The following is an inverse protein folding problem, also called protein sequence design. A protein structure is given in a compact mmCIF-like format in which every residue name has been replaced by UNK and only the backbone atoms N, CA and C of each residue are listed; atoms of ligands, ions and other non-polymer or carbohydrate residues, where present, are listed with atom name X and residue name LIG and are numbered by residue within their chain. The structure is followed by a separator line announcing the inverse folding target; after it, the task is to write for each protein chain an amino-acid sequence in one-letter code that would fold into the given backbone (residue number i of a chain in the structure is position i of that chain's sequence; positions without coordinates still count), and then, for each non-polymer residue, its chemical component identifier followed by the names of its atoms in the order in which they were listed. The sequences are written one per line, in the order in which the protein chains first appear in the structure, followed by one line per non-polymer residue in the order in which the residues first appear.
data_IF_326859108155
#
_entry.id   IF_326859108155
#
_cell.length_a   1.000
_cell.length_b   1.000
_cell.length_c   1.000
_cell.angle_alpha   90.00
_cell.angle_beta   90.00
_cell.angle_gamma   90.00
#
_symmetry.space_group_name_H-M   'P 1'
#
loop_
_entity.id
_entity.type
_entity.pdbx_description
1 polymer ?
#
# COMPACT_ATOMS: atom_id res chain seq x y z
N UNK A 1 60.49 -18.80 47.34
CA UNK A 1 61.06 -18.16 46.92
C UNK A 1 61.02 -18.60 45.51
N UNK A 2 60.71 -18.16 44.05
CA UNK A 2 61.09 -16.25 44.29
C UNK A 2 59.36 -16.02 43.73
N UNK A 3 58.88 -14.69 44.05
CA UNK A 3 57.58 -14.05 42.96
C UNK A 3 58.32 -13.40 41.34
N UNK A 4 57.05 -13.64 40.88
CA UNK A 4 56.97 -12.65 40.09
C UNK A 4 55.90 -12.19 39.86
N UNK A 5 55.87 -10.58 39.93
CA UNK A 5 54.70 -9.77 39.51
C UNK A 5 55.03 -8.48 38.77
N UNK A 6 53.82 -8.56 37.76
CA UNK A 6 54.06 -7.51 36.72
C UNK A 6 52.36 -7.75 36.28
N UNK A 7 51.65 -6.72 36.61
CA UNK A 7 51.68 -5.43 36.11
C UNK A 7 50.67 -5.48 34.75
N UNK A 8 49.50 -4.73 35.12
CA UNK A 8 47.87 -4.06 34.77
C UNK A 8 48.70 -3.18 34.00
N UNK A 9 47.69 -2.78 32.56
CA UNK A 9 47.49 -2.40 31.97
C UNK A 9 45.86 -2.14 31.61
N UNK A 10 45.44 -0.86 32.55
CA UNK A 10 44.22 -0.45 32.28
C UNK A 10 43.92 0.14 30.48
N UNK A 11 42.73 -0.16 30.20
CA UNK A 11 42.26 0.22 28.87
C UNK A 11 40.84 0.93 28.91
N UNK A 12 40.70 1.93 29.79
CA UNK A 12 39.34 2.43 29.13
C UNK A 12 39.22 3.08 27.38
N UNK A 13 37.98 2.49 27.50
CA UNK A 13 37.62 3.46 25.67
C UNK A 13 36.45 3.01 25.16
N UNK A 14 35.37 3.54 25.54
CA UNK A 14 33.94 3.78 24.71
C UNK A 14 33.62 2.94 23.91
N UNK A 15 32.07 2.63 24.61
CA UNK A 15 31.34 2.36 24.16
C UNK A 15 30.76 3.20 22.91
N UNK A 16 30.50 2.78 21.72
CA UNK A 16 29.68 3.18 20.62
C UNK A 16 28.68 2.32 20.13
N UNK A 17 27.37 2.60 20.51
CA UNK A 17 26.23 1.98 20.44
C UNK A 17 26.49 2.02 18.85
N UNK A 18 26.64 0.98 17.52
CA UNK A 18 25.98 1.12 16.35
C UNK A 18 24.82 0.18 16.03
N UNK A 19 23.72 0.76 16.70
CA UNK A 19 22.66 0.32 16.29
C UNK A 19 22.35 1.15 14.73
N UNK A 20 23.04 0.14 13.67
CA UNK A 20 22.72 0.32 12.31
C UNK A 20 21.31 0.00 12.36
N UNK A 21 20.25 -0.35 12.60
CA UNK A 21 18.86 -0.41 12.31
C UNK A 21 19.04 -0.13 10.78
N UNK A 22 19.26 -0.60 9.54
CA UNK A 22 18.68 -0.65 8.62
C UNK A 22 17.25 -0.75 8.27
N UNK A 23 16.32 0.20 8.46
CA UNK A 23 15.07 -0.14 8.45
C UNK A 23 14.89 -0.38 7.14
N UNK A 24 14.90 -1.88 6.71
CA UNK A 24 14.14 -2.28 5.52
C UNK A 24 12.74 -1.85 5.54
N UNK A 25 12.75 -0.79 4.99
CA UNK A 25 11.01 -0.30 4.29
C UNK A 25 10.47 -1.44 4.33
N UNK A 26 9.43 -1.77 4.80
CA UNK A 26 8.42 -2.82 4.90
C UNK A 26 8.18 -2.68 3.37
N UNK A 27 8.00 -3.51 2.54
CA UNK A 27 7.47 -3.48 1.10
C UNK A 27 5.81 -3.29 0.68
N UNK A 28 5.16 -3.59 1.98
CA UNK A 28 3.83 -3.55 2.26
C UNK A 28 3.13 -2.36 2.72
N UNK A 29 3.67 -1.06 2.82
CA UNK A 29 3.76 0.69 3.17
C UNK A 29 3.32 1.22 1.40
N UNK A 30 2.24 1.45 0.79
CA UNK A 30 1.94 2.19 -0.13
C UNK A 30 2.99 3.38 0.03
N UNK A 31 3.44 3.13 -1.32
CA UNK A 31 4.99 4.69 -1.32
C UNK A 31 4.23 5.58 -0.95
N UNK A 32 5.06 6.42 0.09
CA UNK A 32 4.10 7.81 1.01
C UNK A 32 4.26 8.91 -0.44
N UNK A 33 4.22 8.46 -1.41
CA UNK A 33 4.26 9.01 -2.87
C UNK A 33 2.46 9.72 -3.09
N UNK A 34 1.34 8.51 -2.83
CA UNK A 34 0.22 9.14 -2.89
C UNK A 34 0.01 10.74 -2.19
N UNK A 35 -0.68 11.16 -2.63
CA UNK A 35 -1.06 12.52 -2.39
C UNK A 35 -1.17 14.13 -3.53
N UNK A 36 -1.42 15.14 -2.81
CA UNK A 36 -0.96 16.41 -3.58
C UNK A 36 0.82 17.14 -2.77
N UNK A 37 1.08 17.57 -3.99
CA UNK A 37 2.46 17.70 -4.02
C UNK A 37 3.03 19.22 -4.59
N UNK A 38 3.01 19.93 -4.10
CA UNK A 38 3.45 21.54 -4.69
C UNK A 38 5.05 21.60 -4.42
N UNK A 39 5.33 22.47 -5.39
CA UNK A 39 6.87 22.69 -4.99
C UNK A 39 7.40 23.86 -4.12
N UNK A 40 7.86 24.36 -3.35
CA UNK A 40 8.54 25.07 -2.45
C UNK A 40 8.26 26.86 -3.14
N UNK A 41 8.41 26.91 -4.15
CA UNK A 41 7.95 27.95 -4.85
C UNK A 41 6.28 28.46 -4.86
N UNK A 42 5.25 27.09 -4.43
CA UNK A 42 4.22 27.34 -4.50
C UNK A 42 2.88 27.26 -6.21
N UNK A 43 4.04 27.32 -7.01
CA UNK A 43 3.34 27.76 -8.47
C UNK A 43 2.80 26.27 -9.01
N UNK A 44 3.43 24.91 -8.57
CA UNK A 44 3.17 23.77 -9.56
C UNK A 44 2.84 22.82 -8.35
N UNK A 45 1.55 22.48 -8.60
CA UNK A 45 1.24 21.19 -7.89
C UNK A 45 0.93 20.36 -8.39
N UNK A 46 1.18 18.93 -8.12
CA UNK A 46 1.17 17.60 -9.07
C UNK A 46 0.31 16.62 -8.20
N UNK A 47 -0.22 15.54 -8.42
CA UNK A 47 -0.73 14.83 -7.45
C UNK A 47 -0.89 13.25 -7.86
N UNK A 48 -0.45 12.49 -7.45
CA UNK A 48 -0.29 10.81 -7.60
C UNK A 48 -1.78 10.21 -6.79
N UNK A 49 -2.29 9.90 -7.57
CA UNK A 49 -3.49 9.28 -7.49
C UNK A 49 -3.43 7.31 -7.07
N UNK A 50 -3.96 7.25 -6.34
CA UNK A 50 -4.34 5.86 -6.15
C UNK A 50 -4.81 4.68 -7.46
N UNK A 51 -5.31 5.25 -8.03
CA UNK A 51 -5.61 4.64 -9.35
C UNK A 51 -4.27 4.62 -10.31
N UNK A 52 -3.14 4.92 -10.05
CA UNK A 52 -2.05 5.15 -11.24
C UNK A 52 -2.29 6.54 -12.23
N UNK A 53 -3.11 7.41 -11.60
CA UNK A 53 -3.46 8.36 -12.41
C UNK A 53 -2.81 9.71 -11.81
N UNK A 54 -1.63 10.68 -12.64
CA UNK A 54 -0.83 11.74 -12.02
C UNK A 54 -1.62 13.28 -12.86
N UNK A 55 -2.13 14.12 -11.91
CA UNK A 55 -2.24 14.83 -12.03
C UNK A 55 -1.41 15.92 -12.28
N UNK A 56 -1.18 16.75 -13.37
CA UNK A 56 0.02 18.15 -13.72
C UNK A 56 -0.61 19.24 -14.02
N UNK A 57 -0.17 20.31 -14.19
CA UNK A 57 -1.17 21.63 -14.51
C UNK A 57 -0.49 21.40 -16.43
N UNK A 58 0.50 20.14 -16.96
CA UNK A 58 0.22 20.03 -17.79
C UNK A 58 -0.54 19.02 -18.79
N UNK A 59 -1.08 18.39 -18.03
CA UNK A 59 -2.17 17.74 -18.54
C UNK A 59 -2.26 16.24 -17.53
N UNK A 60 -3.58 15.00 -18.12
CA UNK A 60 -3.51 14.17 -16.90
C UNK A 60 -2.51 13.32 -17.40
N UNK A 61 -1.44 12.18 -16.89
CA UNK A 61 -1.08 11.09 -17.33
C UNK A 61 -0.87 9.83 -16.60
N UNK A 62 -0.44 8.76 -16.15
CA UNK A 62 -0.13 7.62 -15.68
C UNK A 62 0.89 7.60 -14.48
N UNK A 63 0.87 6.66 -13.81
CA UNK A 63 2.04 6.30 -12.67
C UNK A 63 2.32 4.99 -12.27
N UNK A 64 3.32 4.62 -11.99
CA UNK A 64 3.32 2.98 -11.68
C UNK A 64 4.52 3.13 -10.54
N UNK A 65 4.55 3.22 -9.27
CA UNK A 65 6.06 2.92 -8.65
C UNK A 65 5.89 1.19 -8.08
N UNK A 66 7.50 0.92 -8.05
CA UNK A 66 7.85 -0.08 -7.87
C UNK A 66 9.38 0.23 -6.91
N UNK A 67 9.15 -1.14 -5.68
CA UNK A 67 10.40 -1.01 -5.24
C UNK A 67 11.98 -1.02 -5.65
N UNK A 68 12.86 -0.11 -5.32
CA UNK A 68 14.38 -0.47 -5.97
C UNK A 68 15.01 -1.52 -6.08
N UNK A 69 15.20 -2.35 -6.72
CA UNK A 69 15.72 -3.49 -6.94
C UNK A 69 17.32 -3.27 -6.37
N UNK A 70 18.17 -2.50 -6.80
CA UNK A 70 19.42 -2.27 -5.93
C UNK A 70 19.50 -1.01 -4.94
N UNK A 71 19.16 -0.88 -3.43
CA UNK A 71 19.14 0.41 -2.65
C UNK A 71 20.80 1.48 -3.23
N UNK A 72 20.65 2.02 -3.83
CA UNK A 72 21.80 2.83 -3.79
C UNK A 72 21.24 4.16 -3.50
N UNK A 73 21.85 5.38 -2.75
CA UNK A 73 21.74 6.40 -2.42
C UNK A 73 20.72 6.84 -1.53
N UNK A 74 19.88 5.62 -0.79
CA UNK A 74 18.93 6.13 -0.32
C UNK A 74 17.69 6.45 -1.09
N UNK A 75 17.23 5.88 -2.56
CA UNK A 75 16.10 5.93 -3.12
C UNK A 75 15.18 4.74 -2.64
N UNK A 76 14.07 4.96 -2.50
CA UNK A 76 13.04 4.01 -1.83
C UNK A 76 12.11 3.25 -3.07
N UNK A 77 12.44 4.06 -4.20
CA UNK A 77 11.80 3.43 -5.27
C UNK A 77 11.67 3.87 -6.47
N UNK A 78 11.30 3.03 -8.08
CA UNK A 78 11.39 3.71 -9.05
C UNK A 78 9.29 3.99 -9.56
N UNK A 79 9.77 5.15 -10.21
CA UNK A 79 8.57 5.94 -10.43
C UNK A 79 8.71 6.09 -12.36
N UNK A 80 7.34 5.35 -13.16
CA UNK A 80 7.04 5.21 -14.22
C UNK A 80 6.14 6.15 -14.66
N UNK A 81 6.54 7.22 -15.28
CA UNK A 81 5.47 8.42 -15.63
C UNK A 81 5.24 8.53 -17.14
N UNK A 82 3.84 8.53 -17.61
CA UNK A 82 3.57 8.62 -18.76
C UNK A 82 2.57 9.82 -18.97
N UNK A 83 3.38 11.12 -19.45
CA UNK A 83 2.49 12.35 -20.02
C UNK A 83 2.07 12.66 -21.06
N UNK A 84 0.99 13.26 -21.42
CA UNK A 84 0.63 13.45 -23.43
C UNK A 84 2.08 14.59 -23.60
N UNK A 85 2.43 13.94 -24.90
CA UNK A 85 3.35 14.57 -25.55
C UNK A 85 4.61 14.27 -25.23
N UNK A 86 4.64 13.55 -24.23
CA UNK A 86 6.20 13.47 -23.59
C UNK A 86 6.62 11.63 -23.50
N UNK A 87 7.57 11.50 -24.30
CA UNK A 87 8.07 9.87 -24.26
C UNK A 87 7.96 9.13 -22.15
N UNK A 88 7.67 8.11 -22.41
CA UNK A 88 7.33 7.52 -21.11
C UNK A 88 8.48 7.71 -19.99
N UNK A 89 8.89 8.06 -18.98
CA UNK A 89 10.19 8.45 -18.12
C UNK A 89 10.04 7.54 -16.95
N UNK A 90 11.52 7.62 -16.42
CA UNK A 90 11.19 6.30 -15.63
C UNK A 90 12.65 6.79 -14.27
N UNK A 91 11.97 7.54 -12.96
CA UNK A 91 12.81 8.25 -12.19
C UNK A 91 12.65 7.29 -10.41
N UNK A 92 13.68 7.55 -10.29
CA UNK A 92 14.20 7.11 -8.90
C UNK A 92 13.47 8.34 -8.07
N UNK A 93 12.90 8.23 -6.84
CA UNK A 93 12.37 8.82 -6.07
C UNK A 93 12.85 8.21 -4.39
N UNK A 94 13.00 10.01 -3.77
CA UNK A 94 13.03 9.46 -2.49
C UNK A 94 12.26 10.32 -1.35
N UNK A 95 12.32 10.11 0.13
CA UNK A 95 11.53 11.39 0.93
C UNK A 95 12.44 11.63 1.86
N UNK A 96 12.83 12.83 1.94
CA UNK A 96 13.76 13.53 2.68
C UNK A 96 13.10 14.67 3.79
N UNK A 97 12.59 14.28 4.80
CA UNK A 97 11.91 14.40 5.91
C UNK A 97 10.07 14.88 5.01
N UNK A 98 9.72 15.89 4.50
CA UNK A 98 8.19 16.18 4.08
C UNK A 98 8.83 16.43 2.41
N UNK A 99 10.03 16.08 1.87
CA UNK A 99 10.50 16.49 0.47
C UNK A 99 10.42 15.34 -0.18
N UNK A 100 9.49 15.00 -1.29
CA UNK A 100 9.59 14.39 -2.33
C UNK A 100 10.57 14.88 -3.32
N UNK A 101 11.75 13.80 -3.44
CA UNK A 101 13.03 14.25 -4.99
C UNK A 101 12.82 13.05 -5.57
N UNK A 102 12.66 13.34 -7.12
CA UNK A 102 13.06 12.66 -7.96
C UNK A 102 14.69 12.95 -8.55
N UNK A 103 15.13 11.56 -8.79
CA UNK A 103 16.70 11.62 -9.47
C UNK A 103 16.40 10.61 -11.26
N UNK A 104 16.95 10.81 -11.91
CA UNK A 104 17.20 10.16 -13.29
C UNK A 104 17.03 11.00 -14.51
N UNK A 105 17.41 10.70 -15.53
CA UNK A 105 17.40 10.94 -17.11
C UNK A 105 15.97 11.82 -17.05
N UNK A 106 15.24 12.95 -17.64
CA UNK A 106 14.41 13.94 -17.99
C UNK A 106 13.03 13.59 -16.60
N UNK A 107 13.98 13.44 -15.64
CA UNK A 107 13.09 13.41 -14.52
C UNK A 107 12.40 14.61 -14.20
N UNK A 108 13.27 16.07 -14.53
CA UNK A 108 13.38 16.99 -13.93
C UNK A 108 12.09 17.96 -15.51
N UNK A 109 12.75 17.31 -16.31
CA UNK A 109 11.54 17.69 -17.92
C UNK A 109 10.10 17.24 -18.28
N UNK A 110 9.55 16.03 -17.42
CA UNK A 110 8.73 15.12 -17.22
C UNK A 110 7.57 15.93 -16.16
N UNK A 111 8.37 16.43 -14.95
CA UNK A 111 7.68 16.81 -14.28
C UNK A 111 7.44 18.37 -13.72
N UNK A 112 8.84 19.07 -14.32
CA UNK A 112 9.19 20.60 -14.12
C UNK A 112 9.91 20.88 -15.43
N UNK A 113 9.74 21.76 -16.20
CA UNK A 113 10.78 22.20 -17.39
C UNK A 113 12.14 23.05 -16.57
N UNK A 114 11.73 24.00 -15.90
CA UNK A 114 13.22 24.51 -14.82
C UNK A 114 13.21 24.39 -13.90
N UNK A 115 14.28 23.51 -13.22
CA UNK A 115 15.39 23.77 -12.00
C UNK A 115 15.93 22.56 -11.46
N UNK A 116 17.43 22.73 -11.37
CA UNK A 116 18.19 21.57 -10.79
C UNK A 116 18.05 21.13 -9.55
N UNK A 117 16.72 21.35 -8.78
CA UNK A 117 16.61 20.67 -7.29
C UNK A 117 15.35 20.98 -6.75
N UNK A 118 14.39 20.87 -7.45
CA UNK A 118 12.70 20.80 -6.97
C UNK A 118 12.41 19.73 -6.59
N UNK A 119 12.65 20.26 -4.56
CA UNK A 119 11.67 19.49 -3.82
C UNK A 119 10.01 19.87 -3.51
N UNK A 120 9.37 18.71 -4.09
CA UNK A 120 8.01 18.54 -3.46
C UNK A 120 7.61 18.93 -1.99
N UNK A 121 6.62 19.75 -1.87
CA UNK A 121 6.16 20.01 -0.19
C UNK A 121 4.88 19.30 -0.23
N UNK A 122 4.52 17.84 0.56
CA UNK A 122 3.05 17.36 0.70
C UNK A 122 2.17 18.63 1.14
N UNK A 123 1.26 19.04 0.37
CA UNK A 123 -0.11 19.88 0.85
C UNK A 123 -1.13 19.09 1.54
N UNK A 124 -1.76 19.29 2.68
CA UNK A 124 -2.27 18.42 3.39
C UNK A 124 -3.57 18.18 2.76
N UNK A 125 -4.28 17.08 3.41
CA UNK A 125 -5.42 16.13 3.19
C UNK A 125 -6.72 16.96 2.42
N UNK A 126 -6.61 16.67 0.73
CA UNK A 126 -7.42 18.15 0.66
C UNK A 126 -9.05 17.16 1.41
N UNK A 127 -9.37 18.94 1.46
CA UNK A 127 -10.97 18.79 2.14
C UNK A 127 -12.00 18.56 1.19
N UNK A 128 -12.57 17.54 1.53
CA UNK A 128 -13.98 17.47 0.82
C UNK A 128 -15.16 17.73 1.45
N UNK A 129 -15.21 19.08 0.50
CA UNK A 129 -16.40 20.11 1.19
C UNK A 129 -17.52 19.79 0.56
N UNK A 130 -18.32 19.55 0.76
CA UNK A 130 -20.20 19.78 1.01
C UNK A 130 -20.75 19.43 2.41
N UNK A 131 -20.51 20.86 3.12
CA UNK A 131 -21.20 20.87 4.84
C UNK A 131 -23.01 21.54 3.78
N UNK A 132 -23.50 20.47 4.30
CA UNK A 132 -25.76 21.30 4.47
C UNK A 132 -25.63 20.42 5.54
N UNK A 133 -26.23 21.14 6.88
CA UNK A 133 -26.56 21.14 8.27
C UNK A 133 -27.51 20.82 8.51
N UNK A 134 -27.05 19.91 9.56
CA UNK A 134 -28.46 19.39 10.97
C UNK A 134 -29.95 18.37 10.34
N UNK A 135 -29.16 17.40 10.79
CA UNK A 135 -30.38 16.50 11.88
C UNK A 135 -29.83 15.71 12.83
N UNK A 136 -29.89 15.77 13.66
CA UNK A 136 -29.74 14.68 14.55
C UNK A 136 -30.85 13.26 14.03
N UNK A 137 -29.69 12.26 14.02
CA UNK A 137 -30.63 10.52 13.53
C UNK A 137 -29.36 9.61 13.79
N UNK A 138 -29.28 9.74 14.94
CA UNK A 138 -28.11 7.83 15.28
C UNK A 138 -28.66 6.66 14.43
N UNK A 139 -28.32 6.85 13.57
CA UNK A 139 -28.47 5.72 12.42
C UNK A 139 -27.07 4.77 12.38
N UNK A 140 -27.11 3.48 13.15
CA UNK A 140 -26.29 3.04 13.20
C UNK A 140 -25.67 3.04 11.37
N UNK A 141 -24.22 3.81 11.59
CA UNK A 141 -24.09 3.36 10.09
C UNK A 141 -23.28 3.06 9.92
N UNK A 142 -23.04 1.49 9.40
CA UNK A 142 -21.99 0.25 9.10
C UNK A 142 -20.94 0.57 9.06
N UNK A 143 -20.35 0.42 10.38
CA UNK A 143 -18.92 0.66 10.83
C UNK A 143 -18.24 0.17 10.02
N UNK A 144 -17.38 1.70 9.00
CA UNK A 144 -16.44 1.77 8.03
C UNK A 144 -15.46 0.15 8.24
N UNK A 145 -15.16 -0.49 7.19
CA UNK A 145 -14.76 -1.72 6.96
C UNK A 145 -13.06 -0.98 6.46
N UNK A 146 -12.06 -1.35 7.14
CA UNK A 146 -10.59 -1.25 7.17
C UNK A 146 -9.64 -2.45 7.20
N UNK A 147 -8.85 -2.38 5.97
CA UNK A 147 -7.59 -2.93 5.63
C UNK A 147 -7.44 -4.01 7.09
N UNK A 148 -7.26 -3.37 8.35
CA UNK A 148 -6.83 -3.99 9.07
C UNK A 148 -8.05 -5.07 9.68
N UNK A 149 -9.49 -4.15 9.93
CA UNK A 149 -10.50 -5.05 10.00
C UNK A 149 -10.41 -6.56 9.21
N UNK A 150 -9.99 -6.50 8.38
CA UNK A 150 -10.34 -7.42 7.08
C UNK A 150 -8.94 -8.26 7.38
N UNK A 151 -7.90 -8.01 7.88
CA UNK A 151 -6.46 -8.72 8.20
C UNK A 151 -7.06 -10.11 8.70
N UNK A 152 -6.61 -11.26 8.85
CA UNK A 152 -6.96 -12.38 9.52
C UNK A 152 -7.36 -14.00 8.63
N UNK A 153 -7.95 -15.17 9.02
CA UNK A 153 -8.70 -16.10 8.20
C UNK A 153 -10.25 -16.13 8.99
N UNK A 154 -10.76 -16.07 7.37
CA UNK A 154 -12.32 -16.39 7.73
C UNK A 154 -12.72 -17.68 6.78
N UNK A 155 -13.36 -17.96 7.18
CA UNK A 155 -14.16 -19.34 7.19
C UNK A 155 -15.25 -19.75 6.82
N UNK A 156 -15.85 -19.89 6.12
CA UNK A 156 -17.36 -20.24 5.63
C UNK A 156 -18.25 -21.22 6.65
N UNK A 157 -19.25 -20.88 7.14
CA UNK A 157 -20.01 -21.82 8.25
C UNK A 157 -20.40 -23.12 7.32
N UNK A 158 -21.35 -22.29 5.99
CA UNK A 158 -22.21 -23.55 5.25
C UNK A 158 -21.05 -24.02 4.27
N UNK A 159 -20.18 -24.14 3.84
CA UNK A 159 -19.32 -24.08 2.54
C UNK A 159 -17.84 -24.61 3.10
N UNK A 160 -18.00 -26.03 2.44
CA UNK A 160 -16.68 -26.99 2.54
C UNK A 160 -16.16 -27.55 1.55
N UNK A 161 -14.68 -27.93 1.11
CA UNK A 161 -14.39 -28.77 0.46
C UNK A 161 -14.11 -29.83 1.14
N UNK A 162 -15.10 -31.05 0.53
CA UNK A 162 -14.96 -32.19 1.69
C UNK A 162 -15.05 -32.02 3.14
N UNK A 163 -13.88 -32.81 4.10
CA UNK A 163 -13.95 -32.10 5.21
C UNK A 163 -13.37 -30.59 5.91
N UNK A 164 -12.62 -29.98 4.91
CA UNK A 164 -12.66 -28.61 5.47
C UNK A 164 -13.34 -27.40 4.72
N UNK A 165 -13.42 -26.44 5.81
CA UNK A 165 -14.03 -25.37 5.40
C UNK A 165 -13.14 -24.58 4.39
N UNK A 166 -14.46 -24.55 3.89
CA UNK A 166 -13.82 -22.81 2.82
C UNK A 166 -13.13 -21.49 3.87
N UNK A 167 -12.05 -21.27 3.21
CA UNK A 167 -11.45 -19.94 3.58
C UNK A 167 -11.16 -18.88 3.23
N UNK A 168 -10.62 -17.82 3.36
CA UNK A 168 -9.72 -16.86 2.72
C UNK A 168 -9.42 -16.34 4.02
N UNK A 169 -7.37 -15.76 3.64
CA UNK A 169 -6.49 -15.80 5.04
C UNK A 169 -6.55 -14.16 4.03
N UNK A 170 -6.77 -13.05 4.17
CA UNK A 170 -5.83 -12.05 4.31
C UNK A 170 -4.94 -11.75 4.46
N UNK A 171 -3.54 -11.53 4.61
CA UNK A 171 -2.60 -10.66 4.79
C UNK A 171 -2.12 -9.40 4.85
N UNK A 172 -1.53 -9.33 5.46
CA UNK A 172 -0.86 -7.75 5.76
C UNK A 172 -0.48 -6.83 4.95
N UNK A 173 0.09 -7.81 3.68
CA UNK A 173 1.03 -7.55 2.70
C UNK A 173 0.29 -7.74 1.75
N UNK A 174 -0.87 -7.53 1.53
CA UNK A 174 -1.78 -7.05 0.42
C UNK A 174 -2.01 -8.60 -0.34
N UNK A 175 -1.22 -9.88 -0.17
CA UNK A 175 -1.20 -11.03 0.03
C UNK A 175 -2.72 -12.20 0.36
N UNK A 176 -3.65 -12.62 -0.04
CA UNK A 176 -4.20 -13.56 0.95
C UNK A 176 -3.90 -15.60 -0.23
N UNK A 177 -4.39 -16.24 0.92
CA UNK A 177 -4.96 -17.51 0.52
C UNK A 177 -6.04 -18.12 1.01
N UNK A 178 -6.53 -19.09 -0.17
CA UNK A 178 -7.70 -19.31 0.05
C UNK A 178 -7.96 -20.72 -0.70
N UNK A 179 -9.38 -21.33 -0.07
CA UNK A 179 -9.31 -22.77 -0.69
C UNK A 179 -10.77 -22.74 -1.53
N UNK A 180 -11.20 -23.41 -2.66
CA UNK A 180 -12.39 -23.23 -2.95
C UNK A 180 -13.14 -24.05 -2.66
N UNK A 181 -14.28 -24.60 -4.18
CA UNK A 181 -14.61 -26.48 -3.58
C UNK A 181 -13.77 -27.18 -3.73
N UNK A 182 -12.75 -26.97 -4.41
CA UNK A 182 -11.45 -28.03 -4.39
C UNK A 182 -10.16 -27.73 -3.56
N UNK A 183 -10.09 -29.14 -2.73
CA UNK A 183 -9.00 -29.05 -1.59
C UNK A 183 -8.21 -28.14 -1.62
N UNK A 184 -7.57 -27.44 -2.89
CA UNK A 184 -6.10 -27.03 -2.78
C UNK A 184 -6.69 -25.52 -2.60
N UNK A 185 -5.50 -24.88 -2.04
CA UNK A 185 -5.34 -23.81 -1.56
C UNK A 185 -4.49 -22.88 -2.50
N UNK A 186 -4.89 -21.77 -3.43
CA UNK A 186 -4.80 -20.88 -4.17
C UNK A 186 -4.21 -19.71 -3.02
N UNK A 187 -3.40 -18.98 -4.35
CA UNK A 187 -2.71 -17.78 -3.83
C UNK A 187 -3.08 -16.66 -4.67
N UNK A 188 -2.92 -15.13 -4.38
CA UNK A 188 -3.53 -13.91 -4.96
C UNK A 188 -3.05 -12.72 -4.04
N UNK A 189 -3.77 -11.73 -4.45
CA UNK A 189 -3.51 -10.26 -4.05
C UNK A 189 -4.84 -10.11 -3.97
N UNK A 190 -5.02 -8.57 -2.65
CA UNK A 190 -6.30 -8.23 -2.32
C UNK A 190 -6.20 -6.63 -2.22
N UNK A 191 -6.72 -5.53 -1.90
CA UNK A 191 -7.15 -4.46 -2.21
C UNK A 191 -8.43 -4.06 -1.89
N UNK A 192 -8.54 -3.13 -0.66
CA UNK A 192 -9.51 -2.74 -0.24
C UNK A 192 -9.91 -1.44 -0.74
N UNK A 193 -10.77 -1.12 -1.74
CA UNK A 193 -10.68 -0.10 -2.60
C UNK A 193 -11.51 1.09 -1.51
N UNK A 194 -11.21 2.13 -1.64
CA UNK A 194 -12.07 3.04 -1.07
C UNK A 194 -13.61 3.47 -1.30
N UNK A 195 -14.03 2.83 -2.23
CA UNK A 195 -15.62 2.27 -2.05
C UNK A 195 -16.01 1.65 -1.45
N UNK A 196 -15.10 0.73 -0.47
CA UNK A 196 -15.43 -0.68 0.08
C UNK A 196 -15.39 -1.66 -0.39
N UNK A 197 -15.94 -1.88 -1.96
CA UNK A 197 -15.04 -3.06 -2.30
C UNK A 197 -14.04 -3.81 -2.33
N UNK A 198 -13.89 -4.79 -2.39
CA UNK A 198 -12.91 -5.98 -2.14
C UNK A 198 -12.19 -6.05 -3.82
N UNK A 199 -11.31 -5.73 -4.23
CA UNK A 199 -10.85 -6.40 -5.13
C UNK A 199 -9.46 -7.13 -4.91
N UNK A 200 -9.89 -8.84 -6.06
CA UNK A 200 -9.15 -10.04 -5.43
C UNK A 200 -8.51 -10.25 -7.09
N UNK A 201 -6.93 -10.72 -7.10
CA UNK A 201 -6.20 -10.27 -8.01
C UNK A 201 -5.99 -12.14 -8.47
N UNK A 202 -6.33 -12.76 -8.95
CA UNK A 202 -5.93 -14.17 -8.85
C UNK A 202 -5.43 -14.68 -9.82
N UNK A 203 -4.50 -15.61 -10.55
CA UNK A 203 -4.37 -15.95 -12.04
C UNK A 203 -4.16 -15.16 -12.78
N UNK A 204 -4.15 -14.07 -12.65
CA UNK A 204 -3.45 -12.99 -13.43
C UNK A 204 -4.61 -11.91 -14.26
N UNK A 205 -6.42 -12.53 -13.57
CA UNK A 205 -7.43 -12.08 -13.61
C UNK A 205 -7.73 -11.02 -12.33
N UNK A 206 -8.59 -9.93 -12.47
CA UNK A 206 -9.06 -9.42 -11.75
C UNK A 206 -10.46 -8.87 -11.72
N UNK A 207 -11.13 -9.48 -10.21
CA UNK A 207 -12.16 -9.53 -9.73
C UNK A 207 -12.54 -8.70 -8.92
N UNK A 208 -13.90 -8.57 -8.57
CA UNK A 208 -14.50 -7.31 -7.27
C UNK A 208 -15.58 -7.69 -6.95
N UNK A 209 -15.72 -7.32 -5.67
CA UNK A 209 -16.45 -7.90 -4.88
C UNK A 209 -17.41 -6.58 -3.14
N UNK A 210 -18.56 -6.76 -3.78
CA UNK A 210 -18.83 -5.63 -2.28
C UNK A 210 -18.74 -6.41 -0.77
N UNK A 211 -18.34 -5.65 0.00
CA UNK A 211 -18.24 -6.84 1.55
C UNK A 211 -19.26 -5.84 2.28
N UNK A 212 -19.56 -6.66 2.64
CA UNK A 212 -20.83 -5.92 4.32
C UNK A 212 -19.91 -6.65 5.87
N UNK A 213 -19.31 -6.14 6.26
CA UNK A 213 -19.40 -6.31 7.91
C UNK A 213 -20.10 -6.05 8.87
N UNK A 214 -19.84 -6.63 10.18
CA UNK A 214 -20.99 -6.35 11.50
C UNK A 214 -20.40 -6.37 12.59
N UNK A 215 -18.92 -6.81 12.13
CA UNK A 215 -17.58 -6.87 13.39
C UNK A 215 -17.34 -8.23 13.72
N UNK A 216 -18.00 -9.30 13.16
CA UNK A 216 -17.88 -10.63 13.73
C UNK A 216 -17.82 -11.17 12.27
N UNK A 217 -18.92 -10.99 11.53
CA UNK A 217 -19.05 -11.72 10.12
C UNK A 217 -18.95 -11.04 9.20
N UNK A 218 -18.15 -11.47 7.94
CA UNK A 218 -17.96 -10.83 6.91
C UNK A 218 -18.75 -11.58 5.60
N UNK A 219 -19.50 -10.92 4.80
CA UNK A 219 -20.23 -11.32 3.55
C UNK A 219 -19.76 -10.51 2.26
N UNK A 220 -19.48 -11.45 1.48
CA UNK A 220 -18.32 -11.08 -0.14
C UNK A 220 -19.67 -11.27 -1.35
N UNK A 221 -19.93 -10.03 -2.13
CA UNK A 221 -20.55 -10.66 -2.80
C UNK A 221 -20.04 -10.01 -4.05
N UNK A 222 -20.13 -10.66 -5.29
CA UNK A 222 -20.19 -12.30 -5.19
C UNK A 222 -19.29 -13.08 -4.80
N UNK A 223 -19.66 -14.12 -4.89
CA UNK A 223 -19.00 -15.18 -4.31
C UNK A 223 -17.45 -15.48 -5.00
N UNK A 224 -18.12 -15.46 -6.45
CA UNK A 224 -17.64 -15.32 -7.74
C UNK A 224 -16.39 -14.57 -8.15
N UNK A 225 -16.42 -13.39 -7.29
CA UNK A 225 -14.80 -12.82 -6.83
C UNK A 225 -13.47 -13.29 -6.54
N UNK A 226 -14.02 -14.42 -6.28
CA UNK A 226 -12.37 -15.69 -5.74
C UNK A 226 -12.70 -17.27 -7.00
N UNK A 227 -11.59 -16.74 -7.84
CA UNK A 227 -11.93 -18.09 -9.05
C UNK A 227 -11.82 -19.43 -7.97
N UNK A 228 -12.71 -20.30 -8.77
CA UNK A 228 -13.10 -21.66 -7.84
C UNK A 228 -14.53 -21.15 -6.49
N UNK A 229 -14.77 -20.26 -6.62
CA UNK A 229 -16.45 -19.97 -5.88
C UNK A 229 -17.33 -19.82 -6.64
N UNK A 230 -17.19 -19.83 -7.64
CA UNK A 230 -18.82 -19.37 -8.46
C UNK A 230 -19.95 -20.68 -8.71
N UNK A 231 -19.57 -21.81 -7.75
CA UNK A 231 -21.03 -22.24 -7.31
C UNK A 231 -21.48 -22.31 -6.26
N UNK A 232 -20.82 -21.22 -5.15
CA UNK A 232 -20.82 -20.97 -4.12
C UNK A 232 -22.11 -19.91 -3.98
N UNK A 233 -22.61 -19.70 -5.33
CA UNK A 233 -24.11 -18.64 -5.07
C UNK A 233 -23.39 -17.04 -5.16
N UNK A 234 -24.90 -16.14 -5.02
CA UNK A 234 -24.18 -14.58 -5.19
C UNK A 234 -23.76 -14.35 -4.11
N UNK A 235 -23.85 -14.99 -2.96
CA UNK A 235 -22.63 -14.58 -1.45
C UNK A 235 -22.23 -15.11 -0.80
N UNK A 236 -20.97 -14.88 0.05
CA UNK A 236 -20.72 -15.94 0.51
C UNK A 236 -20.57 -15.19 2.11
N UNK A 237 -20.57 -15.74 3.31
CA UNK A 237 -20.94 -15.30 4.62
C UNK A 237 -19.47 -15.87 5.23
N UNK A 238 -18.77 -15.08 5.72
CA UNK A 238 -17.36 -15.66 6.47
C UNK A 238 -17.41 -15.36 8.07
N UNK A 239 -17.20 -16.23 8.60
CA UNK A 239 -16.79 -15.94 9.82
C UNK A 239 -15.40 -15.88 10.42
N UNK A 240 -14.64 -14.54 11.20
CA UNK A 240 -13.57 -14.29 11.67
C UNK A 240 -12.62 -15.72 12.69
N UNK A 241 -11.71 -16.43 12.26
CA UNK A 241 -11.19 -17.44 13.47
C UNK A 241 -10.36 -16.69 14.33
#
# INVERSE_FOLDING_TARGET
MRKTSMAMVAALGLAACSDNSGSKAKADELPPIIGKWQMESGKIAIAFQKNGTLLTPKGNGTWQARPHEEPGEGFIGVISLALPGLNPTVCSYKFEANHLKFAGPNCDQALIKDTDTAAFIRVGDAPDTAETASADNTTDTPAAITSEKIVGQWESPSWKAGDQPVFVRFKGDGTLDFNGTIKWVNKGEWLLLESGQLQVITGGETRRCDIAYDGKTMNLSPASCFKGWEDMGDSISLEKQ
#
